data_IF_823548851589
#
_entry.id   IF_823548851589
#
_cell.length_a   1.000
_cell.length_b   1.000
_cell.length_c   1.000
_cell.angle_alpha   90.00
_cell.angle_beta   90.00
_cell.angle_gamma   90.00
#
_symmetry.space_group_name_H-M   'P 1'
#
loop_
_entity.id
_entity.type
_entity.pdbx_description
1 polymer ?
#
# COMPACT_ATOMS: atom_id res chain seq x y z
N UNK A 1 1.91 5.04 14.34
CA UNK A 1 1.18 6.21 13.47
C UNK A 1 1.63 7.58 14.76
N UNK A 2 1.22 8.55 13.72
CA UNK A 2 1.91 9.93 14.29
C UNK A 2 0.90 10.52 14.22
N UNK A 3 0.97 12.13 15.18
CA UNK A 3 -0.47 13.13 15.63
C UNK A 3 0.58 14.26 14.96
N UNK A 4 -0.65 14.86 13.86
CA UNK A 4 -0.20 16.44 13.39
C UNK A 4 -1.35 17.21 14.05
N UNK A 5 -0.98 18.29 14.83
CA UNK A 5 -2.12 19.65 15.26
C UNK A 5 -2.18 20.67 14.11
N UNK A 6 -3.06 20.47 13.25
CA UNK A 6 -3.23 21.38 12.24
C UNK A 6 -3.28 23.06 13.55
N UNK A 7 -1.94 24.04 13.35
CA UNK A 7 -1.87 25.08 14.24
C UNK A 7 -3.42 25.78 14.36
N UNK A 8 -3.92 26.27 12.75
CA UNK A 8 -4.43 27.16 12.59
C UNK A 8 -5.54 26.65 11.86
N UNK A 9 -6.98 27.02 11.80
CA UNK A 9 -7.65 26.46 10.68
C UNK A 9 -7.55 27.80 10.08
N UNK A 10 -7.69 26.35 8.44
CA UNK A 10 -7.04 27.21 7.26
C UNK A 10 -7.65 25.94 6.29
N UNK A 11 -6.65 26.34 4.98
CA UNK A 11 -6.31 24.97 3.80
C UNK A 11 -5.19 24.11 4.14
N UNK A 12 -5.07 23.46 4.23
CA UNK A 12 -3.64 22.51 4.29
C UNK A 12 -3.83 21.46 2.82
N UNK A 13 -2.77 21.10 2.20
CA UNK A 13 -2.13 20.15 1.25
C UNK A 13 -1.53 18.99 2.18
N UNK A 14 -2.25 18.05 1.69
CA UNK A 14 -2.26 16.89 1.77
C UNK A 14 -1.11 15.72 1.31
N UNK A 15 -0.09 15.51 1.41
CA UNK A 15 0.60 14.61 0.36
C UNK A 15 1.37 13.23 0.96
N UNK A 16 0.49 12.06 0.16
CA UNK A 16 1.09 10.82 1.12
C UNK A 16 2.13 9.78 0.02
N UNK A 17 3.05 9.08 0.04
CA UNK A 17 3.67 8.11 -0.59
C UNK A 17 3.54 6.89 -0.14
N UNK A 18 3.18 5.74 -0.71
CA UNK A 18 3.22 4.38 -0.39
C UNK A 18 4.22 3.94 -0.33
N UNK A 19 5.15 2.88 0.37
CA UNK A 19 6.26 1.88 0.51
C UNK A 19 6.41 1.23 -0.47
N UNK A 20 7.44 0.76 -0.97
CA UNK A 20 8.15 0.00 -1.80
C UNK A 20 8.29 -1.29 -1.45
N UNK A 21 7.40 -2.62 -2.34
CA UNK A 21 7.43 -3.85 -2.05
C UNK A 21 9.29 -4.64 -1.58
N UNK A 22 8.95 -6.09 -0.35
CA UNK A 22 10.51 -6.22 -0.92
C UNK A 22 11.19 -6.63 -1.72
N UNK A 23 12.64 -6.86 -1.54
CA UNK A 23 13.12 -7.17 -2.67
C UNK A 23 13.56 -6.46 -3.75
N UNK A 24 13.09 -4.76 -3.58
CA UNK A 24 13.40 -3.86 -4.25
C UNK A 24 12.15 -3.79 -5.54
N UNK A 25 10.94 -4.48 -5.34
CA UNK A 25 9.85 -4.87 -6.21
C UNK A 25 9.01 -3.42 -6.49
N UNK A 26 7.73 -3.79 -6.55
CA UNK A 26 6.65 -2.42 -6.77
C UNK A 26 7.18 -1.71 -6.01
N UNK A 27 7.16 -0.48 -6.91
CA UNK A 27 7.14 0.69 -6.07
C UNK A 27 6.13 1.93 -5.47
N UNK A 28 6.14 2.61 -4.62
CA UNK A 28 4.83 2.95 -4.18
C UNK A 28 4.61 3.97 -4.68
N UNK A 29 3.28 4.21 -4.74
CA UNK A 29 1.98 5.37 -5.31
C UNK A 29 2.23 6.29 -4.28
N UNK A 30 1.50 7.51 -5.20
CA UNK A 30 1.48 8.75 -4.96
C UNK A 30 0.01 8.99 -4.62
N UNK A 31 -0.40 9.96 -3.54
CA UNK A 31 -1.68 10.83 -3.73
C UNK A 31 -1.59 12.30 -2.97
N UNK A 32 -2.08 13.48 -3.42
CA UNK A 32 -2.05 14.64 -2.92
C UNK A 32 -4.03 15.29 -3.25
N UNK A 33 -3.86 15.98 -2.14
CA UNK A 33 -5.31 16.46 -2.38
C UNK A 33 -5.53 17.76 -0.85
N UNK A 34 -6.41 18.42 -0.88
CA UNK A 34 -6.84 19.86 -0.35
C UNK A 34 -7.78 19.38 0.96
N UNK A 35 -7.25 19.64 1.97
CA UNK A 35 -8.37 19.63 3.30
C UNK A 35 -8.03 21.01 3.94
N UNK A 36 -9.61 21.17 4.19
CA UNK A 36 -9.66 22.15 5.35
C UNK A 36 -10.22 22.21 6.66
N UNK A 37 -9.55 22.38 7.41
CA UNK A 37 -9.38 22.68 9.07
C UNK A 37 -10.31 24.00 9.40
N UNK A 38 -11.81 23.38 10.06
CA UNK A 38 -12.40 25.13 10.29
C UNK A 38 -12.25 25.14 11.60
N UNK A 39 -11.73 24.35 12.52
CA UNK A 39 -10.59 24.90 13.79
C UNK A 39 -9.73 24.89 13.83
N UNK A 40 -9.64 25.98 14.88
CA UNK A 40 -7.68 25.76 15.42
C UNK A 40 -7.53 24.35 15.91
N UNK A 41 -6.04 24.00 16.00
CA UNK A 41 -5.91 23.12 17.03
C UNK A 41 -6.21 21.76 16.20
N UNK A 42 -6.83 21.48 14.97
CA UNK A 42 -7.92 20.32 14.62
C UNK A 42 -6.79 19.30 14.44
N UNK A 43 -6.70 17.83 14.54
CA UNK A 43 -5.54 16.76 14.92
C UNK A 43 -6.03 15.96 13.15
N UNK A 44 -4.61 15.55 13.02
CA UNK A 44 -4.99 14.49 11.94
C UNK A 44 -3.97 13.66 12.30
N UNK A 45 -3.74 12.53 11.91
CA UNK A 45 -3.07 11.15 12.14
C UNK A 45 -2.46 10.43 10.87
N UNK A 46 -1.63 10.13 11.24
CA UNK A 46 -0.56 9.82 9.50
C UNK A 46 -0.30 8.40 10.41
N UNK A 47 -0.43 7.65 9.63
CA UNK A 47 0.06 6.48 9.14
C UNK A 47 1.08 6.26 7.99
N UNK A 48 2.49 6.03 8.23
CA UNK A 48 3.33 5.38 7.08
C UNK A 48 3.30 4.14 6.96
N UNK A 49 3.23 4.22 5.91
CA UNK A 49 4.01 2.62 5.01
C UNK A 49 5.05 2.34 4.91
N UNK A 50 5.65 1.17 6.05
CA UNK A 50 6.90 0.43 5.88
C UNK A 50 7.50 -0.32 4.45
N UNK A 51 8.71 -0.11 4.12
CA UNK A 51 9.22 -1.07 3.21
C UNK A 51 8.90 -2.62 3.21
N UNK A 52 8.81 -3.04 2.15
CA UNK A 52 8.63 -4.82 2.11
C UNK A 52 9.77 -5.38 2.88
N UNK A 53 9.56 -5.68 3.61
CA UNK A 53 10.90 -6.68 4.18
C UNK A 53 11.27 -8.08 3.85
N UNK A 54 12.22 -8.56 3.59
CA UNK A 54 12.81 -10.03 3.01
C UNK A 54 12.68 -11.13 4.16
N UNK A 55 11.80 -12.17 4.34
CA UNK A 55 11.87 -12.84 5.73
C UNK A 55 11.35 -12.80 6.71
N UNK A 56 9.91 -12.75 6.57
CA UNK A 56 9.44 -12.97 8.36
C UNK A 56 9.15 -11.76 9.12
N UNK A 57 9.24 -10.58 8.07
CA UNK A 57 8.58 -9.57 8.90
C UNK A 57 7.43 -8.63 8.11
N UNK A 58 6.42 -8.70 8.23
CA UNK A 58 5.27 -7.81 7.56
C UNK A 58 5.45 -6.38 8.04
N UNK A 59 5.24 -5.71 6.66
CA UNK A 59 5.45 -4.20 6.54
C UNK A 59 4.61 -3.72 7.48
N UNK A 60 5.15 -2.94 8.29
CA UNK A 60 3.81 -1.51 8.84
C UNK A 60 3.11 -1.27 8.03
N UNK A 61 1.52 -1.08 8.43
CA UNK A 61 0.74 -0.94 7.47
C UNK A 61 0.09 -1.99 6.48
N UNK A 62 0.55 -2.82 6.42
CA UNK A 62 0.36 -3.66 5.73
C UNK A 62 0.42 -5.56 6.45
N UNK A 63 0.21 -4.95 7.53
CA UNK A 63 0.33 -6.82 8.62
C UNK A 63 -0.94 -7.31 8.79
N UNK A 64 -1.31 -8.54 7.91
CA UNK A 64 -2.62 -9.40 8.52
C UNK A 64 -2.93 -9.61 9.25
N UNK A 65 -4.31 -9.76 10.14
CA UNK A 65 -3.87 -10.40 11.12
C UNK A 65 -4.31 -11.72 11.32
N UNK A 66 -3.48 -12.80 12.13
CA UNK A 66 -3.84 -14.21 12.43
C UNK A 66 -2.60 -15.45 11.58
N UNK A 67 -1.29 -14.14 11.01
CA UNK A 67 -0.19 -15.13 10.53
C UNK A 67 0.72 -14.80 11.92
N UNK A 68 1.47 -16.22 11.70
CA UNK A 68 2.80 -16.15 12.78
C UNK A 68 3.69 -16.51 11.24
N UNK A 69 4.58 -15.29 11.22
CA UNK A 69 5.34 -15.13 10.52
C UNK A 69 6.63 -15.81 10.67
N UNK A 70 6.94 -16.99 10.54
CA UNK A 70 7.86 -18.13 10.85
C UNK A 70 8.95 -18.44 9.29
N UNK A 71 8.33 -18.33 8.10
CA UNK A 71 8.74 -18.75 7.02
C UNK A 71 8.30 -17.74 6.25
N UNK A 72 8.20 -16.36 6.21
CA UNK A 72 7.29 -15.73 4.96
C UNK A 72 8.49 -15.19 3.88
N UNK A 73 7.67 -15.41 2.72
CA UNK A 73 8.79 -15.26 1.63
C UNK A 73 8.93 -12.90 1.66
N UNK A 74 8.54 -12.86 0.20
CA UNK A 74 9.01 -11.37 0.53
C UNK A 74 7.71 -10.53 0.46
N UNK A 75 8.05 -9.62 1.58
CA UNK A 75 6.62 -8.62 1.84
C UNK A 75 6.02 -7.45 1.15
N UNK A 76 4.50 -7.12 0.73
CA UNK A 76 4.69 -6.11 0.21
C UNK A 76 5.09 -5.07 0.97
N UNK A 77 4.91 -3.68 0.31
CA UNK A 77 4.89 -2.82 0.86
C UNK A 77 3.39 -2.16 1.72
N UNK A 78 3.78 -1.12 2.86
CA UNK A 78 2.78 -0.70 3.42
C UNK A 78 2.00 0.62 2.63
N UNK A 79 0.71 0.46 2.87
CA UNK A 79 0.62 2.25 2.52
C UNK A 79 0.68 3.39 3.55
N UNK A 80 0.60 4.86 2.76
CA UNK A 80 0.40 5.50 3.96
C UNK A 80 -0.81 6.25 3.50
N UNK A 81 -1.48 6.62 4.79
CA UNK A 81 -2.53 7.33 4.63
C UNK A 81 -2.60 8.68 5.85
N UNK A 82 -3.76 9.44 6.04
CA UNK A 82 -4.12 10.36 6.54
C UNK A 82 -5.47 10.09 7.10
N UNK A 83 -5.78 10.56 8.75
CA UNK A 83 -7.05 9.79 8.89
C UNK A 83 -7.81 11.05 10.34
N UNK A 84 -8.75 11.43 10.15
CA UNK A 84 -9.12 12.52 11.17
C UNK A 84 -9.24 11.35 12.65
N UNK A 85 -9.16 10.39 12.77
CA UNK A 85 -9.11 9.87 13.92
C UNK A 85 -7.88 8.52 14.46
N UNK A 86 -7.94 8.31 15.57
CA UNK A 86 -6.33 7.34 15.81
C UNK A 86 -6.73 5.88 15.97
N UNK A 87 -6.80 5.32 14.70
CA UNK A 87 -7.44 3.64 15.10
C UNK A 87 -6.03 3.31 14.77
N UNK A 88 -4.43 3.73 14.44
CA UNK A 88 -3.70 2.87 14.21
C UNK A 88 -3.99 1.97 12.86
N UNK A 89 -3.11 1.41 12.25
CA UNK A 89 -3.40 0.97 11.06
C UNK A 89 -4.33 0.64 10.14
N UNK A 90 -4.66 1.25 8.63
CA UNK A 90 -5.62 1.38 7.90
C UNK A 90 -6.52 0.75 7.84
N UNK A 91 -6.57 -1.04 8.19
CA UNK A 91 -7.23 -1.98 8.38
C UNK A 91 -8.44 -1.92 9.16
N UNK A 92 -7.83 -1.04 10.21
CA UNK A 92 -9.09 -0.43 11.48
C UNK A 92 -10.02 0.32 11.32
N UNK A 93 -9.74 0.73 9.93
CA UNK A 93 -10.86 1.72 9.13
C UNK A 93 -11.89 0.68 8.28
N UNK A 94 -11.48 -0.29 7.94
CA UNK A 94 -12.36 -1.20 6.94
C UNK A 94 -13.97 -1.26 7.82
N UNK A 95 -14.44 -0.90 8.54
CA UNK A 95 -16.12 -0.56 8.40
C UNK A 95 -16.86 0.40 8.34
N UNK A 96 -18.01 1.08 7.66
CA UNK A 96 -18.37 1.87 6.39
C UNK A 96 -18.64 3.16 7.23
N UNK A 97 -18.51 2.85 8.05
CA UNK A 97 -18.69 4.18 9.20
C UNK A 97 -17.77 4.89 9.77
N UNK A 98 -16.61 4.45 10.05
CA UNK A 98 -14.84 4.16 10.16
C UNK A 98 -14.73 4.77 8.80
N UNK A 99 -14.94 4.13 7.40
CA UNK A 99 -14.37 4.62 6.39
C UNK A 99 -14.49 6.12 6.29
N UNK A 100 -15.49 6.80 6.60
CA UNK A 100 -15.57 7.80 6.14
C UNK A 100 -14.48 9.00 6.85
N UNK A 101 -13.41 8.82 8.21
CA UNK A 101 -12.42 9.27 8.91
C UNK A 101 -11.02 9.24 7.84
N UNK A 102 -11.07 8.50 6.93
CA UNK A 102 -9.87 8.58 6.09
C UNK A 102 -10.03 9.21 4.99
N UNK A 103 -9.39 10.35 5.00
CA UNK A 103 -8.98 11.35 3.94
C UNK A 103 -7.95 11.06 2.41
N UNK A 104 -7.04 10.38 2.83
CA UNK A 104 -6.20 10.13 1.35
C UNK A 104 -5.42 8.85 2.00
N UNK A 105 -5.58 8.17 0.88
CA UNK A 105 -4.53 6.67 1.03
C UNK A 105 -3.59 6.95 -0.50
N UNK A 106 -1.91 6.63 -0.15
CA UNK A 106 -1.07 5.82 -0.79
C UNK A 106 -0.73 4.83 -1.36
N UNK A 107 -1.06 4.01 -2.13
CA UNK A 107 -1.33 2.55 -2.00
C UNK A 107 0.51 2.16 -2.25
N UNK A 108 0.95 0.95 -1.05
CA UNK A 108 2.28 0.48 -1.28
C UNK A 108 2.63 -0.57 -2.93
N UNK A 109 3.33 -0.85 -2.85
CA UNK A 109 3.98 -2.16 -3.77
C UNK A 109 3.78 -3.14 -3.40
N UNK A 110 3.53 -4.19 -4.66
CA UNK A 110 3.51 -5.47 -4.18
C UNK A 110 4.86 -6.17 -4.24
N UNK A 111 5.42 -7.01 -3.55
CA UNK A 111 6.51 -8.18 -3.72
C UNK A 111 6.39 -8.91 -4.44
N UNK A 112 7.83 -9.10 -4.59
CA UNK A 112 8.44 -10.66 -5.96
C UNK A 112 9.29 -11.41 -5.44
N UNK A 113 9.06 -12.33 -6.45
CA UNK A 113 10.38 -13.98 -5.54
C UNK A 113 10.83 -14.13 -6.98
N UNK A 114 11.85 -14.22 -7.00
CA UNK A 114 13.16 -14.34 -7.85
C UNK A 114 13.13 -13.21 -8.53
N UNK A 115 13.00 -13.31 -10.00
CA UNK A 115 13.41 -12.17 -11.23
C UNK A 115 12.48 -11.28 -11.66
N UNK A 116 11.52 -11.79 -10.84
CA UNK A 116 9.58 -10.90 -11.31
C UNK A 116 9.67 -9.33 -10.96
N UNK A 117 8.43 -8.98 -10.91
CA UNK A 117 8.22 -7.35 -10.38
C UNK A 117 7.30 -7.40 -10.03
N UNK A 118 6.72 -7.01 -8.81
CA UNK A 118 5.65 -6.32 -8.26
C UNK A 118 5.35 -5.58 -8.71
N UNK A 119 3.66 -5.53 -8.34
CA UNK A 119 2.80 -4.94 -9.35
C UNK A 119 3.22 -3.30 -8.30
N UNK A 120 3.25 -1.92 -9.29
CA UNK A 120 3.24 -0.80 -8.46
C UNK A 120 1.99 -0.20 -7.99
N UNK A 121 2.20 0.07 -6.17
CA UNK A 121 0.90 0.75 -6.00
C UNK A 121 0.75 2.40 -6.46
N UNK A 122 -0.62 2.57 -5.98
CA UNK A 122 -1.25 3.78 -6.50
C UNK A 122 -1.87 3.80 -7.31
N UNK A 123 -2.11 4.91 -7.74
CA UNK A 123 -3.89 5.05 -8.98
C UNK A 123 -4.82 5.04 -8.18
N UNK A 124 -5.56 4.99 -9.25
CA UNK A 124 -7.24 4.02 -8.40
C UNK A 124 -6.66 2.69 -8.28
N UNK A 125 -6.26 2.07 -9.06
CA UNK A 125 -5.90 0.44 -9.26
C UNK A 125 -4.61 0.49 -8.97
N UNK A 126 -4.28 -0.44 -8.36
CA UNK A 126 -2.55 -1.26 -7.82
C UNK A 126 -2.93 -1.93 -9.22
N UNK A 127 -1.08 -1.66 -9.23
CA UNK A 127 -0.93 -2.60 -10.41
C UNK A 127 -0.53 -4.14 -10.21
N UNK A 128 -0.91 -5.16 -11.78
CA UNK A 128 -0.75 -6.09 -11.18
C UNK A 128 0.78 -6.90 -11.41
N UNK A 129 1.51 -7.75 -10.65
CA UNK A 129 2.78 -8.37 -10.50
C UNK A 129 2.86 -8.83 -11.73
N UNK A 130 4.43 -8.70 -12.21
CA UNK A 130 4.88 -9.63 -13.22
C UNK A 130 5.93 -10.41 -13.24
N UNK A 131 5.62 -11.89 -12.73
CA UNK A 131 6.37 -12.95 -12.51
C UNK A 131 7.06 -12.95 -14.04
N UNK A 132 8.69 -13.20 -14.00
CA UNK A 132 8.94 -13.63 -15.41
C UNK A 132 9.09 -15.00 -15.40
N UNK A 133 9.36 -15.85 -14.22
CA UNK A 133 9.73 -17.26 -14.33
C UNK A 133 8.64 -18.02 -14.38
N UNK A 134 8.98 -19.39 -15.86
CA UNK A 134 7.74 -19.73 -16.40
C UNK A 134 6.69 -20.24 -15.61
N UNK A 135 5.29 -20.10 -15.59
CA UNK A 135 5.02 -20.87 -14.27
C UNK A 135 4.95 -20.09 -13.24
N UNK A 136 5.02 -18.82 -13.18
CA UNK A 136 4.94 -17.91 -12.02
C UNK A 136 3.80 -17.58 -11.81
N UNK A 137 3.46 -17.25 -10.56
CA UNK A 137 1.81 -16.81 -10.29
C UNK A 137 1.65 -15.50 -10.09
N UNK A 138 0.57 -14.85 -10.62
CA UNK A 138 0.27 -13.65 -10.70
C UNK A 138 -0.77 -12.82 -9.69
N UNK A 139 -0.48 -12.22 -8.76
CA UNK A 139 -1.41 -11.18 -7.66
C UNK A 139 -1.87 -10.14 -8.44
N UNK A 140 -3.12 -9.80 -8.38
CA UNK A 140 -3.87 -8.73 -9.00
C UNK A 140 -3.76 -6.94 -8.32
N UNK A 141 -3.32 -6.17 -8.93
CA UNK A 141 -3.66 -5.24 -8.38
C UNK A 141 -5.07 -4.87 -7.52
N UNK A 142 -5.65 -4.34 -6.03
CA UNK A 142 -6.17 -4.10 -5.63
C UNK A 142 -7.37 -2.67 -6.10
N UNK A 143 -8.40 -2.95 -6.07
CA UNK A 143 -9.15 -1.95 -6.64
C UNK A 143 -9.83 -0.67 -5.87
N UNK A 144 -10.79 0.08 -6.38
CA UNK A 144 -11.44 1.06 -5.41
C UNK A 144 -12.48 0.07 -4.72
N UNK A 145 -13.00 -1.15 -5.21
CA UNK A 145 -14.31 -1.69 -4.14
C UNK A 145 -13.67 -3.10 -4.28
N UNK A 146 -12.39 -3.67 -4.24
CA UNK A 146 -12.32 -4.93 -3.81
C UNK A 146 -10.95 -5.08 -3.70
N UNK A 147 -10.40 -5.72 -2.94
CA UNK A 147 -8.45 -6.30 -2.79
C UNK A 147 -8.34 -7.14 -4.16
N UNK A 148 -7.06 -7.15 -4.24
CA UNK A 148 -6.58 -8.00 -5.51
C UNK A 148 -7.01 -9.56 -5.32
N UNK A 149 -6.97 -10.11 -6.35
CA UNK A 149 -7.13 -11.41 -6.28
C UNK A 149 -5.35 -12.36 -6.68
N UNK A 150 -5.07 -13.16 -5.09
CA UNK A 150 -4.06 -13.90 -5.08
C UNK A 150 -3.67 -15.16 -6.17
N UNK A 151 -2.67 -14.79 -6.81
CA UNK A 151 -2.06 -15.84 -8.21
C UNK A 151 -2.08 -17.34 -7.18
N UNK A 152 -2.99 -18.20 -7.18
CA UNK A 152 -1.67 -19.51 -6.64
C UNK A 152 -2.46 -20.96 -7.18
N UNK A 153 -1.26 -21.98 -7.05
CA UNK A 153 -1.76 -23.33 -7.84
C UNK A 153 -2.94 -23.96 -7.73
N UNK A 154 -3.45 -24.86 -8.09
CA UNK A 154 -4.51 -25.81 -7.76
C UNK A 154 -4.15 -26.29 -6.58
N UNK A 155 -4.59 -26.06 -5.02
CA UNK A 155 -4.44 -26.49 -3.94
C UNK A 155 -3.39 -25.59 -2.74
N UNK A 156 -2.90 -24.85 -3.44
CA UNK A 156 -2.70 -23.72 -2.99
C UNK A 156 -3.65 -23.02 -1.91
N UNK A 157 -2.98 -22.25 -0.26
CA UNK A 157 -3.78 -21.92 0.08
C UNK A 157 -3.74 -20.14 -0.28
N UNK A 158 -4.84 -19.20 -0.62
CA UNK A 158 -5.10 -17.99 -0.44
C UNK A 158 -5.40 -17.35 0.08
N UNK A 159 -4.98 -16.08 0.44
CA UNK A 159 -6.20 -14.75 1.24
C UNK A 159 -5.94 -13.83 -0.10
N UNK A 160 -6.88 -13.36 -0.91
CA UNK A 160 -7.05 -12.00 -1.36
C UNK A 160 -6.88 -10.67 -0.75
N UNK A 161 -5.80 -9.61 -1.77
CA UNK A 161 -5.87 -8.35 -0.91
C UNK A 161 -7.62 -8.00 -0.19
N UNK A 162 -7.44 -6.79 1.01
CA UNK A 162 -8.49 -6.85 1.59
C UNK A 162 -8.34 -5.29 1.96
N UNK A 163 -8.98 -4.51 2.92
CA UNK A 163 -9.08 -3.27 2.70
C UNK A 163 -7.88 -2.60 3.99
N UNK A 164 -7.01 -1.66 3.89
CA UNK A 164 -5.49 -2.04 4.72
C UNK A 164 -4.43 -2.36 3.80
N UNK A 165 -4.62 -4.28 3.52
CA UNK A 165 -3.62 -5.08 3.74
C UNK A 165 -3.65 -6.03 2.28
N UNK A 166 -2.34 -6.19 2.22
CA UNK A 166 -2.29 -7.17 0.61
C UNK A 166 -2.37 -8.28 1.13
N UNK A 167 -3.03 -9.29 0.24
CA UNK A 167 -2.99 -10.88 0.32
C UNK A 167 -1.69 -11.68 -0.38
N UNK A 168 -1.74 -12.68 0.51
CA UNK A 168 -1.02 -13.66 0.16
C UNK A 168 -1.31 -15.08 -0.10
N UNK A 169 -0.43 -15.73 -0.95
CA UNK A 169 -0.17 -17.11 -1.24
C UNK A 169 0.62 -18.22 -0.63
N UNK A 170 0.00 -19.29 -0.48
CA UNK A 170 1.01 -20.07 0.32
C UNK A 170 0.74 -21.77 -0.65
N UNK A 171 2.00 -21.84 -0.93
CA UNK A 171 2.20 -23.32 -1.68
C UNK A 171 2.15 -24.37 -0.82
N UNK A 172 1.80 -25.64 -1.12
CA UNK A 172 1.71 -26.78 -0.59
C UNK A 172 2.34 -27.55 -1.94
N UNK A 173 3.63 -28.01 -1.39
CA UNK A 173 3.83 -29.05 -2.52
C UNK A 173 3.98 -30.15 -2.00
N UNK A 174 3.72 -30.97 -2.98
CA UNK A 174 3.96 -32.96 -2.47
C UNK A 174 4.06 -33.13 -1.64
N UNK A 175 3.47 -33.52 -0.29
CA UNK A 175 3.60 -34.20 0.69
C UNK A 175 4.92 -33.90 1.81
N UNK A 176 5.80 -32.84 1.11
CA UNK A 176 6.28 -31.77 2.06
C UNK A 176 5.76 -30.35 2.09
N UNK A 177 5.44 -30.44 3.68
CA UNK A 177 5.60 -29.07 4.28
C UNK A 177 6.36 -28.28 3.75
N UNK A 178 6.53 -27.79 2.98
CA UNK A 178 7.78 -26.55 2.01
C UNK A 178 6.61 -25.10 2.66
N UNK A 179 6.95 -24.36 3.87
CA UNK A 179 5.99 -23.16 3.79
C UNK A 179 7.02 -22.57 2.84
N UNK A 180 5.93 -22.44 1.70
CA UNK A 180 6.99 -21.08 0.80
C UNK A 180 5.17 -20.41 0.77
N UNK A 181 5.59 -19.16 1.09
CA UNK A 181 4.66 -18.14 1.04
C UNK A 181 4.88 -17.47 0.04
N UNK A 182 5.86 -17.19 -1.25
CA UNK A 182 5.24 -16.47 -2.24
C UNK A 182 6.10 -15.05 -1.79
N UNK A 183 5.07 -14.18 -2.80
CA UNK A 183 4.97 -12.63 -2.72
C UNK A 183 3.57 -12.33 -1.82
N UNK A 184 4.06 -11.32 -1.04
CA UNK A 184 2.68 -10.51 -0.85
C UNK A 184 2.73 -9.40 -1.47
N UNK A 185 1.07 -9.07 -1.48
CA UNK A 185 0.24 -8.02 -2.30
C UNK A 185 0.89 -6.67 -1.64
N UNK A 186 0.91 -5.36 -2.04
CA UNK A 186 0.85 -3.91 -1.22
C UNK A 186 -0.42 -3.66 -0.58
N UNK A 187 -0.32 -2.86 0.31
CA UNK A 187 -1.31 -2.12 1.32
C UNK A 187 -1.50 -0.90 0.46
N UNK A 188 -3.22 -0.79 0.46
CA UNK A 188 -3.89 0.28 -0.04
C UNK A 188 -5.00 0.47 0.54
N UNK A 189 -5.95 1.27 -0.22
CA UNK A 189 -7.35 1.55 0.27
C UNK A 189 -8.47 0.40 0.13
N UNK A 190 -7.54 -0.63 -0.92
CA UNK A 190 -7.87 -2.20 -0.39
C UNK A 190 -6.21 -2.59 -1.07
N UNK A 191 -5.73 -3.91 -0.24
CA UNK A 191 -4.31 -4.13 -1.01
C UNK A 191 -4.67 -5.04 -2.26
N UNK A 192 -3.27 -5.25 -2.88
CA UNK A 192 -3.13 -5.91 -3.79
C UNK A 192 -3.47 -7.85 -3.90
N UNK A 193 -3.68 -8.72 -4.19
CA UNK A 193 -2.99 -9.97 -4.20
C UNK A 193 -1.68 -10.37 -4.31
N UNK A 194 -1.72 -11.16 -3.38
CA UNK A 194 -0.55 -12.27 -3.37
C UNK A 194 0.07 -13.37 -4.33
N UNK A 195 1.06 -13.30 -4.31
CA UNK A 195 1.27 -14.68 -5.22
C UNK A 195 2.08 -16.17 -4.65
N UNK A 196 1.59 -17.15 -4.99
CA UNK A 196 2.56 -18.71 -4.20
C UNK A 196 2.98 -18.70 -5.66
N UNK A 197 4.46 -19.35 -5.02
CA UNK A 197 5.42 -19.94 -6.16
C UNK A 197 5.94 -19.29 -7.39
N UNK A 198 7.28 -18.50 -6.87
CA UNK A 198 8.34 -17.83 -7.80
C UNK A 198 7.19 -16.95 -8.77
N UNK A 199 6.05 -16.42 -7.55
CA UNK A 199 5.14 -15.42 -8.18
C UNK A 199 5.63 -14.36 -8.17
N UNK A 200 5.01 -12.86 -7.87
CA UNK A 200 4.84 -11.68 -8.45
C UNK A 200 3.11 -11.49 -8.02
N UNK A 201 3.38 -10.31 -7.00
CA UNK A 201 2.34 -9.69 -5.89
C UNK A 201 2.02 -8.16 -6.79
N UNK A 202 0.67 -7.93 -6.61
CA UNK A 202 0.06 -6.35 -6.67
C UNK A 202 0.09 -5.70 -6.39
N UNK A 203 0.07 -4.47 -6.26
CA UNK A 203 -0.03 -3.33 -5.73
C UNK A 203 -1.09 -2.95 -5.10
N UNK A 204 -1.49 -2.34 -3.99
CA UNK A 204 -2.30 -1.58 -3.71
C UNK A 204 -2.86 -0.22 -4.44
N UNK A 205 -4.13 -0.40 -4.31
CA UNK A 205 -4.77 0.96 -4.75
C UNK A 205 -4.65 2.45 -3.36
N UNK A 206 -4.78 3.07 -4.07
CA UNK A 206 -4.69 4.48 -3.18
C UNK A 206 -6.49 5.02 -3.40
N UNK A 207 -6.60 6.12 -2.22
CA UNK A 207 -7.67 6.77 -1.95
C UNK A 207 -7.90 8.23 -1.67
N UNK A 208 -8.52 9.36 -2.43
CA UNK A 208 -8.24 10.61 -2.23
C UNK A 208 -9.91 11.19 -1.73
N UNK A 209 -10.80 10.15 -1.53
CA UNK A 209 -12.15 10.55 -1.04
C UNK A 209 -12.47 12.17 -0.23
N UNK A 210 -11.75 11.86 0.62
CA UNK A 210 -11.69 12.92 1.69
C UNK A 210 -11.26 13.75 1.73
N UNK A 211 -10.95 14.80 0.33
CA UNK A 211 -10.18 15.67 -0.17
C UNK A 211 -10.40 16.08 -0.59
N UNK A 212 -10.48 17.36 -1.34
CA UNK A 212 -10.62 17.92 -2.19
C UNK A 212 -9.74 18.26 -3.57
N UNK A 213 -9.58 18.57 -5.02
CA UNK A 213 -8.97 18.58 -5.74
C UNK A 213 -7.47 17.65 -5.84
N UNK A 214 -8.61 16.22 -5.43
CA UNK A 214 -7.36 15.06 -5.45
C UNK A 214 -6.56 14.45 -6.55
N UNK A 215 -5.50 14.24 -6.59
CA UNK A 215 -5.20 13.08 -7.46
C UNK A 215 -4.42 12.10 -7.27
N UNK A 216 -3.84 11.07 -7.87
CA UNK A 216 -3.08 10.16 -7.35
C UNK A 216 -2.40 9.77 -8.79
N UNK A 217 -1.12 9.09 -8.42
CA UNK A 217 -0.16 8.90 -9.79
C UNK A 217 0.17 7.00 -9.27
N UNK A 218 0.20 6.06 -10.23
CA UNK A 218 0.75 5.04 -10.14
C UNK A 218 2.25 4.81 -9.92
N UNK A 219 2.95 3.82 -8.92
CA UNK A 219 4.42 3.98 -8.71
C UNK A 219 5.25 3.63 -9.95
N UNK A 220 4.80 3.11 -11.20
CA UNK A 220 5.30 3.06 -12.61
C UNK A 220 4.89 3.81 -13.48
N UNK A 221 3.96 4.78 -13.30
CA UNK A 221 3.59 5.59 -14.31
C UNK A 221 5.06 6.66 -14.91
N UNK A 222 5.38 6.78 -15.59
CA UNK A 222 6.48 7.37 -16.61
C UNK A 222 6.41 8.68 -16.92
N UNK A 223 5.12 8.89 -17.10
CA UNK A 223 4.60 9.99 -18.32
C UNK A 223 4.57 11.19 -17.32
N UNK A 224 3.73 10.52 -16.25
CA UNK A 224 3.22 11.55 -14.77
C UNK A 224 4.18 11.32 -13.63
N UNK A 225 5.65 11.67 -13.81
CA UNK A 225 6.21 11.69 -12.21
C UNK A 225 5.44 12.04 -10.91
N UNK A 226 5.98 11.15 -9.76
CA UNK A 226 5.56 11.91 -8.55
C UNK A 226 6.63 13.13 -7.78
N UNK A 227 6.48 13.88 -7.07
CA UNK A 227 6.98 14.95 -6.56
C UNK A 227 7.97 13.44 -5.47
N UNK A 228 9.10 14.20 -5.32
CA UNK A 228 9.85 13.34 -4.07
C UNK A 228 9.48 14.19 -2.93
N UNK A 229 9.43 13.20 -2.04
CA UNK A 229 8.96 13.98 -0.26
C UNK A 229 9.78 15.00 -0.06
N UNK A 230 11.24 15.48 -0.43
CA UNK A 230 11.21 16.75 -0.53
C UNK A 230 10.95 17.63 -1.25
N UNK A 231 10.58 17.68 -1.99
CA UNK A 231 9.97 18.86 -2.61
C UNK A 231 10.94 18.98 -4.05
N UNK A 232 11.95 18.55 -4.02
CA UNK A 232 13.00 19.23 -4.59
C UNK A 232 13.15 18.79 -6.09
N UNK A 233 12.68 17.23 -6.81
CA UNK A 233 12.76 17.11 -7.71
C UNK A 233 11.60 15.85 -7.89
N UNK A 234 11.73 15.25 -9.22
CA UNK A 234 10.76 14.66 -9.52
C UNK A 234 11.07 13.06 -9.59
N UNK A 235 10.46 12.07 -9.17
CA UNK A 235 10.54 10.45 -9.26
C UNK A 235 9.18 9.38 -10.43
N UNK A 236 9.81 8.21 -10.59
CA UNK A 236 8.95 7.38 -11.09
C UNK A 236 8.68 6.39 -9.87
N UNK A 237 7.65 6.43 -9.01
CA UNK A 237 7.29 5.61 -7.72
C UNK A 237 8.06 6.40 -6.81
N UNK A 238 7.85 5.65 -5.15
CA UNK A 238 8.47 5.82 -4.08
C UNK A 238 9.20 4.56 -4.07
N UNK A 239 10.52 4.48 -3.64
CA UNK A 239 11.72 3.71 -3.25
C UNK A 239 11.57 3.94 -1.47
N UNK A 240 11.90 2.53 -0.96
CA UNK A 240 11.89 2.82 0.32
C UNK A 240 11.23 2.68 1.16
N UNK A 241 10.56 3.43 2.56
CA UNK A 241 9.84 3.91 3.05
C UNK A 241 8.36 4.37 2.37
N UNK A 242 7.32 4.85 3.00
CA UNK A 242 6.49 5.59 2.55
C UNK A 242 7.01 6.90 3.16
N UNK A 243 6.16 7.85 2.63
CA UNK A 243 6.40 9.55 3.23
C UNK A 243 4.85 10.04 3.73
N UNK A 244 4.77 11.14 4.39
CA UNK A 244 3.63 11.90 4.56
C UNK A 244 4.41 13.89 4.51
N UNK A 245 3.50 14.56 3.99
CA UNK A 245 4.17 15.97 4.02
C UNK A 245 2.64 16.59 4.11
N UNK A 246 2.73 17.44 5.46
CA UNK A 246 1.63 18.58 5.47
C UNK A 246 2.31 20.19 5.24
N UNK A 247 1.47 20.68 4.21
CA UNK A 247 1.78 22.26 3.96
C UNK A 247 0.38 22.84 4.20
N UNK A 248 0.89 23.81 5.05
CA UNK A 248 -0.57 25.01 4.74
C UNK A 248 -0.55 25.80 4.01
N UNK A 249 -1.44 26.22 3.39
CA UNK A 249 -1.47 27.54 2.06
C UNK A 249 -1.90 28.29 2.38
N UNK A 250 -3.05 28.47 3.29
CA UNK A 250 -4.02 29.64 3.70
C UNK A 250 -4.09 29.40 5.21
N UNK A 251 -4.44 30.97 5.63
CA UNK A 251 -5.26 31.06 7.14
C UNK A 251 -6.62 31.31 6.48
N UNK A 252 -7.47 31.08 7.51
CA UNK A 252 -9.23 31.74 7.74
C UNK A 252 -9.11 32.94 8.63
#
# INVERSE_FOLDING_TARGET
>A
MEEFTAPYAGTYKLQCWGAQGGDNSGKGGYSEGIWKSTIDKNALYVCVGQVGGIYGFPSYNNKPDNITWFDVGLCGGGSTNITTTNRGELKNFASDDRRNEVLIVAGGGGSCEWNGQGGAGGGFDGKDGNPTTTGGRKGKGGSQNSGGITGVLPGDTSVNGMFGVGGYGYAYSDGYKRNDYGAQGGGGWYGGGGASYAGAAGGGSSYIGGVTGGKTIAGDNTDTKQPTPDGKSEQVGQSGDGACVITQLSFN
#
